data_IF_830217217063
#
_entry.id   IF_830217217063
#
_cell.length_a   1.000
_cell.length_b   1.000
_cell.length_c   1.000
_cell.angle_alpha   90.00
_cell.angle_beta   90.00
_cell.angle_gamma   90.00
#
_symmetry.space_group_name_H-M   'P 1'
#
loop_
_entity.id
_entity.type
_entity.pdbx_description
1 polymer ?
#
# COMPACT_ATOMS: atom_id res chain seq x y z
N UNK A 1 36.51 -21.69 31.40
CA UNK A 1 36.81 -22.07 30.10
C UNK A 1 36.26 -20.66 29.52
N UNK A 2 37.42 -19.92 28.01
CA UNK A 2 36.51 -18.63 28.16
C UNK A 2 35.18 -19.11 27.04
N UNK A 3 34.38 -17.77 27.10
CA UNK A 3 33.33 -18.14 26.41
C UNK A 3 33.83 -17.11 25.29
N UNK A 4 33.50 -18.00 24.13
CA UNK A 4 33.60 -17.50 22.63
C UNK A 4 32.53 -16.19 22.22
N UNK A 5 32.91 -15.04 22.53
CA UNK A 5 31.67 -14.38 22.20
C UNK A 5 31.57 -14.50 20.52
N UNK A 6 30.57 -15.03 19.77
CA UNK A 6 30.18 -15.19 18.41
C UNK A 6 30.67 -13.40 18.13
N UNK A 7 31.20 -13.20 16.80
CA UNK A 7 31.63 -12.35 16.75
C UNK A 7 30.69 -11.66 15.45
N UNK A 8 29.35 -12.67 15.08
CA UNK A 8 28.34 -12.51 14.43
C UNK A 8 27.69 -11.16 14.61
N UNK A 9 27.54 -10.32 13.66
CA UNK A 9 26.86 -8.82 13.50
C UNK A 9 27.34 -7.73 13.96
N UNK A 10 28.69 -7.36 13.88
CA UNK A 10 28.77 -5.92 13.39
C UNK A 10 28.39 -5.31 11.97
N UNK A 11 27.61 -5.76 11.44
CA UNK A 11 27.32 -5.17 10.04
C UNK A 11 26.43 -4.15 10.80
N UNK A 12 26.13 -3.17 10.83
CA UNK A 12 25.05 -1.95 11.21
C UNK A 12 23.78 -2.39 10.45
N UNK A 13 22.77 -2.46 10.78
CA UNK A 13 21.44 -3.03 10.57
C UNK A 13 20.97 -2.32 9.26
N UNK A 14 20.48 -2.98 8.11
CA UNK A 14 20.35 -2.32 6.46
C UNK A 14 19.46 -1.45 7.03
N UNK A 15 19.98 -0.27 6.57
CA UNK A 15 19.35 1.50 6.72
C UNK A 15 18.76 1.42 5.68
N UNK A 16 16.93 1.04 5.77
CA UNK A 16 15.88 1.27 4.84
C UNK A 16 14.77 2.23 5.08
N UNK A 17 14.45 2.88 4.80
CA UNK A 17 14.08 4.31 5.11
C UNK A 17 12.38 4.49 4.03
N UNK A 18 11.41 5.04 4.28
CA UNK A 18 10.15 5.62 3.52
C UNK A 18 10.91 6.65 3.06
N UNK A 19 11.09 7.44 2.14
CA UNK A 19 11.61 8.89 1.80
C UNK A 19 10.69 9.87 1.33
N UNK A 20 9.52 9.14 0.79
CA UNK A 20 8.35 10.28 0.41
C UNK A 20 7.53 9.49 0.48
N UNK A 21 6.17 9.96 0.63
CA UNK A 21 4.89 9.16 -0.01
C UNK A 21 3.50 10.08 0.00
N UNK A 22 3.10 10.38 -1.09
CA UNK A 22 1.93 10.82 -1.84
C UNK A 22 0.82 9.91 -2.05
N UNK A 23 -0.36 11.16 -2.29
CA UNK A 23 -1.35 10.40 -2.73
C UNK A 23 -2.40 10.96 -3.77
N UNK A 24 -2.84 10.55 -4.61
CA UNK A 24 -3.78 11.54 -5.45
C UNK A 24 -4.91 11.11 -5.54
N UNK A 25 -6.36 11.83 -5.99
CA UNK A 25 -7.75 10.68 -6.14
C UNK A 25 -8.20 11.38 -7.21
N UNK A 26 -9.10 10.93 -8.01
CA UNK A 26 -9.63 11.96 -8.92
C UNK A 26 -11.08 10.98 -9.50
N UNK A 27 -12.28 11.72 -9.66
CA UNK A 27 -13.01 11.07 -10.41
C UNK A 27 -12.59 10.91 -11.81
N UNK A 28 -11.78 10.07 -12.17
CA UNK A 28 -12.08 9.98 -14.07
C UNK A 28 -11.15 9.25 -14.45
N UNK A 29 -10.95 8.79 -15.80
CA UNK A 29 -9.91 7.71 -16.39
C UNK A 29 -8.54 7.30 -15.64
N UNK A 30 -7.98 8.81 -15.11
CA UNK A 30 -6.58 8.71 -14.97
C UNK A 30 -6.50 9.60 -13.52
N UNK A 31 -5.36 9.28 -12.28
CA UNK A 31 -4.78 10.34 -11.71
C UNK A 31 -3.27 10.44 -12.01
N UNK A 32 -2.25 11.69 -11.35
CA UNK A 32 -1.05 11.77 -11.22
C UNK A 32 -0.90 12.19 -10.04
N UNK A 33 0.12 11.42 -9.45
CA UNK A 33 0.89 11.98 -7.82
C UNK A 33 2.27 12.04 -8.37
N UNK A 34 1.99 13.76 -7.76
CA UNK A 34 3.48 14.51 -8.10
C UNK A 34 4.27 14.32 -6.81
N UNK A 35 5.62 13.76 -6.67
CA UNK A 35 6.50 13.12 -5.92
C UNK A 35 7.26 14.78 -5.22
N UNK A 36 7.61 14.54 -4.38
CA UNK A 36 8.26 15.91 -3.69
C UNK A 36 9.87 16.41 -4.51
N UNK A 37 10.58 15.29 -5.11
CA UNK A 37 11.80 15.27 -5.65
C UNK A 37 11.34 14.42 -6.54
N UNK A 38 12.18 14.10 -7.52
CA UNK A 38 12.78 13.17 -8.80
C UNK A 38 13.12 11.69 -7.45
N UNK A 39 12.71 10.67 -7.62
CA UNK A 39 13.16 9.65 -7.09
C UNK A 39 14.60 9.65 -6.99
N UNK A 40 14.89 8.84 -5.97
CA UNK A 40 16.65 8.54 -6.12
C UNK A 40 16.98 7.05 -6.79
N UNK A 41 17.84 7.21 -7.85
CA UNK A 41 18.36 5.97 -8.29
C UNK A 41 18.38 4.71 -7.39
N UNK A 42 17.71 3.81 -7.82
CA UNK A 42 18.19 1.92 -6.69
C UNK A 42 17.11 2.36 -5.97
N UNK A 43 16.26 3.40 -5.28
CA UNK A 43 14.81 3.19 -4.89
C UNK A 43 13.75 2.71 -5.12
N UNK A 44 13.11 2.17 -4.48
CA UNK A 44 11.94 0.94 -4.63
C UNK A 44 10.71 2.08 -4.90
N UNK A 45 9.91 1.97 -5.94
CA UNK A 45 8.94 2.89 -5.94
C UNK A 45 7.46 1.62 -6.43
N UNK A 46 6.86 2.33 -4.63
CA UNK A 46 5.69 0.90 -4.68
C UNK A 46 4.40 1.87 -4.38
N UNK A 47 3.72 1.15 -5.44
CA UNK A 47 2.18 1.89 -5.73
C UNK A 47 1.05 1.38 -5.55
N UNK A 48 -0.01 1.96 -4.95
CA UNK A 48 -1.40 1.59 -4.48
C UNK A 48 -2.64 2.24 -5.56
N UNK A 49 -2.99 1.31 -6.36
CA UNK A 49 -4.34 2.07 -7.08
C UNK A 49 -5.58 1.19 -6.86
N UNK A 50 -6.78 2.06 -6.42
CA UNK A 50 -7.56 1.57 -6.07
C UNK A 50 -8.86 2.03 -6.95
N UNK A 51 -9.90 1.65 -7.10
CA UNK A 51 -11.29 2.01 -7.77
C UNK A 51 -12.35 1.85 -6.94
N UNK A 52 -13.25 2.84 -7.38
CA UNK A 52 -15.04 2.02 -6.26
C UNK A 52 -15.97 1.58 -7.30
N UNK A 53 -15.09 0.76 -8.17
CA UNK A 53 -16.10 -0.52 -8.97
C UNK A 53 -15.06 -1.87 -8.98
N UNK A 54 -15.63 -2.76 -9.18
CA UNK A 54 -15.16 -3.63 -9.27
C UNK A 54 -14.76 -4.21 -11.12
N UNK A 55 -15.92 -3.38 -11.59
CA UNK A 55 -15.94 -3.42 -12.81
C UNK A 55 -14.76 -2.48 -14.07
N UNK A 56 -14.21 -1.76 -12.82
CA UNK A 56 -13.45 -0.66 -13.79
C UNK A 56 -11.65 -1.35 -12.45
N UNK A 57 -10.97 -1.64 -13.47
CA UNK A 57 -9.48 -2.12 -12.90
C UNK A 57 -8.25 -1.02 -12.77
N UNK A 58 -7.91 -0.73 -11.98
CA UNK A 58 -6.54 -0.39 -12.05
C UNK A 58 -5.57 -0.82 -12.74
N UNK A 59 -4.84 0.11 -13.87
CA UNK A 59 -4.23 -0.78 -14.95
C UNK A 59 -3.05 -0.57 -15.07
N UNK A 60 -1.60 -1.60 -15.01
CA UNK A 60 -0.57 -1.57 -14.72
C UNK A 60 0.30 -0.63 -15.63
N UNK A 61 0.94 0.18 -14.32
CA UNK A 61 1.51 1.37 -14.91
C UNK A 61 2.78 0.60 -15.75
N UNK A 62 3.34 1.41 -16.64
CA UNK A 62 4.26 0.93 -17.49
C UNK A 62 5.44 1.17 -16.79
N UNK A 63 6.36 0.14 -17.08
CA UNK A 63 7.77 -0.53 -16.06
C UNK A 63 7.36 -0.93 -14.59
N UNK A 64 6.30 -1.29 -13.96
CA UNK A 64 6.14 -1.31 -13.37
C UNK A 64 5.55 -3.33 -13.00
N UNK A 65 5.79 -3.83 -11.54
CA UNK A 65 5.74 -5.36 -11.53
C UNK A 65 4.49 -5.33 -10.75
N UNK A 66 3.19 -6.04 -10.87
CA UNK A 66 2.33 -6.25 -10.49
C UNK A 66 2.46 -7.21 -9.21
N UNK A 67 2.34 -6.97 -7.98
CA UNK A 67 2.14 -7.92 -7.03
C UNK A 67 1.06 -8.38 -5.74
N UNK A 68 -0.29 -7.70 -6.03
CA UNK A 68 -1.40 -8.32 -5.73
C UNK A 68 -2.49 -7.31 -6.46
N UNK A 69 -3.59 -8.18 -6.54
CA UNK A 69 -4.64 -7.89 -7.52
C UNK A 69 -5.70 -8.25 -6.54
N UNK A 70 -6.74 -7.36 -5.83
CA UNK A 70 -8.28 -7.34 -5.13
C UNK A 70 -9.65 -7.10 -5.26
N UNK A 71 -10.49 -7.59 -5.35
CA UNK A 71 -11.68 -6.49 -5.47
C UNK A 71 -13.14 -7.68 -4.58
N UNK A 72 -13.45 -6.48 -4.56
CA UNK A 72 -14.60 -6.54 -3.56
C UNK A 72 -16.51 -6.36 -4.82
N UNK A 73 -17.35 -5.97 -3.90
CA UNK A 73 -18.33 -5.87 -4.99
C UNK A 73 -18.36 -4.18 -5.66
N UNK A 74 -18.38 -3.60 -5.27
CA UNK A 74 -17.66 -2.00 -4.84
C UNK A 74 -16.52 -1.31 -4.86
N UNK A 75 -15.32 -2.62 -5.01
CA UNK A 75 -14.22 -2.05 -5.94
C UNK A 75 -12.95 -2.83 -6.05
N UNK A 76 -11.97 -2.00 -6.43
CA UNK A 76 -10.66 -3.35 -6.53
C UNK A 76 -9.32 -2.32 -6.47
N UNK A 77 -8.21 -3.05 -5.88
CA UNK A 77 -7.00 -2.70 -5.64
C UNK A 77 -6.00 -3.58 -6.33
N UNK A 78 -4.65 -2.35 -6.91
CA UNK A 78 -3.69 -3.40 -7.65
C UNK A 78 -2.71 -2.64 -6.61
N UNK A 79 -1.72 -3.49 -6.36
CA UNK A 79 -0.05 -3.19 -5.25
C UNK A 79 0.78 -3.43 -6.53
N UNK A 80 1.68 -2.58 -6.50
CA UNK A 80 2.24 -2.68 -7.96
C UNK A 80 4.14 -2.09 -7.59
N UNK A 81 5.08 -2.46 -8.08
CA UNK A 81 6.54 -1.90 -7.82
C UNK A 81 7.37 -1.63 -9.05
N UNK A 82 8.47 -0.74 -8.37
CA UNK A 82 9.71 -0.39 -9.65
C UNK A 82 10.73 -0.47 -8.93
N UNK A 83 12.00 -0.61 -9.23
CA UNK A 83 13.32 0.21 -9.02
C UNK A 83 13.40 1.68 -10.18
N UNK A 84 13.21 2.84 -9.23
CA UNK A 84 13.71 3.85 -9.59
C UNK A 84 14.96 3.79 -10.57
N UNK A 85 14.83 4.32 -12.01
CA UNK A 85 15.79 4.42 -12.58
C UNK A 85 16.68 6.10 -12.80
N UNK A 86 17.82 6.12 -13.18
CA UNK A 86 18.13 7.38 -13.38
C UNK A 86 17.60 8.40 -14.43
N UNK A 87 17.18 9.36 -13.77
CA UNK A 87 16.02 10.55 -13.99
C UNK A 87 14.68 10.46 -13.80
N UNK A 88 14.44 9.22 -13.10
CA UNK A 88 13.29 8.60 -12.79
C UNK A 88 12.02 10.23 -12.53
N UNK A 89 11.00 9.61 -13.36
CA UNK A 89 9.90 11.26 -12.77
C UNK A 89 9.21 11.23 -11.64
N UNK A 90 9.36 12.75 -11.17
CA UNK A 90 8.65 13.26 -9.91
C UNK A 90 7.12 12.81 -10.40
N UNK A 91 7.04 13.15 -11.57
CA UNK A 91 5.27 12.47 -11.87
C UNK A 91 4.83 10.65 -12.07
N UNK A 92 4.29 10.39 -11.11
CA UNK A 92 3.49 8.85 -11.63
C UNK A 92 1.92 9.22 -11.61
N UNK A 93 1.89 8.37 -13.27
CA UNK A 93 0.57 8.41 -13.25
C UNK A 93 -0.20 6.75 -13.59
N UNK A 94 -1.05 6.89 -12.78
CA UNK A 94 -2.05 5.66 -13.08
C UNK A 94 -3.28 6.05 -13.94
N UNK A 95 -3.82 4.83 -14.51
CA UNK A 95 -5.34 4.86 -15.09
C UNK A 95 -5.79 3.65 -14.87
N UNK A 96 -7.72 3.49 -15.04
CA UNK A 96 -7.98 2.50 -15.08
C UNK A 96 -8.61 2.37 -16.34
N UNK A 97 -8.88 0.94 -16.51
CA UNK A 97 -9.77 0.55 -17.64
C UNK A 97 -11.35 -0.04 -16.70
N UNK A 98 -11.91 0.14 -18.08
CA UNK A 98 -13.76 0.10 -17.67
C UNK A 98 -14.37 0.94 -18.25
N UNK A 99 -16.05 0.74 -17.89
CA UNK A 99 -16.75 1.60 -18.58
C UNK A 99 -17.77 2.26 -17.53
N UNK A 100 -17.78 1.87 -15.79
CA UNK A 100 -18.20 2.06 -14.95
C UNK A 100 -19.13 3.37 -14.99
N UNK A 101 -19.99 4.08 -14.48
CA UNK A 101 -20.53 5.60 -14.11
C UNK A 101 -19.55 5.99 -12.72
N UNK A 102 -18.87 4.86 -11.99
CA UNK A 102 -18.51 5.40 -10.69
C UNK A 102 -16.89 5.43 -11.21
N UNK A 103 -16.70 6.80 -11.56
CA UNK A 103 -15.26 6.96 -12.02
C UNK A 103 -14.15 7.09 -10.82
N UNK A 104 -14.14 6.69 -9.71
CA UNK A 104 -13.45 7.19 -8.66
C UNK A 104 -11.65 6.37 -9.10
N UNK A 105 -10.90 6.81 -9.01
CA UNK A 105 -9.62 6.34 -8.91
C UNK A 105 -8.41 7.36 -7.32
N UNK A 106 -8.02 6.44 -6.93
CA UNK A 106 -6.61 7.01 -5.72
C UNK A 106 -5.50 6.14 -6.09
N UNK A 107 -4.45 6.88 -5.75
CA UNK A 107 -3.33 6.53 -6.43
C UNK A 107 -2.65 6.60 -4.94
N UNK A 108 -1.54 5.59 -4.23
CA UNK A 108 -0.69 6.30 -3.46
C UNK A 108 0.50 5.81 -3.96
N UNK A 109 2.01 6.84 -3.49
CA UNK A 109 2.99 6.01 -3.90
C UNK A 109 3.78 6.31 -2.79
N UNK A 110 4.52 5.15 -2.39
CA UNK A 110 5.98 5.11 -1.38
C UNK A 110 7.13 4.69 -2.33
N UNK A 111 8.11 5.81 -1.87
CA UNK A 111 9.49 5.57 -2.47
C UNK A 111 10.08 5.20 -0.94
N UNK A 112 10.77 3.60 -1.31
CA UNK A 112 11.39 3.26 -0.15
C UNK A 112 12.86 2.65 -0.26
N UNK A 113 13.86 3.38 0.41
CA UNK A 113 15.25 2.95 0.55
C UNK A 113 16.03 1.77 0.84
N UNK A 114 16.69 0.89 0.24
CA UNK A 114 17.90 0.15 0.90
C UNK A 114 16.71 -1.12 1.24
N UNK A 115 16.03 -1.60 0.35
CA UNK A 115 15.50 -2.85 -0.28
C UNK A 115 16.16 -3.42 -1.22
N UNK A 116 16.33 -4.91 -1.37
CA UNK A 116 16.81 -5.41 -2.30
C UNK A 116 15.79 -5.98 -3.83
N UNK A 117 16.19 -4.96 -4.77
CA UNK A 117 15.61 -5.02 -5.65
C UNK A 117 15.71 -6.07 -6.88
N UNK A 118 16.96 -6.73 -6.72
CA UNK A 118 16.75 -8.34 -7.15
C UNK A 118 15.80 -9.44 -6.90
N UNK A 119 15.30 -9.55 -5.28
CA UNK A 119 14.25 -10.71 -4.79
C UNK A 119 13.67 -9.85 -4.15
N UNK A 120 13.08 -8.70 -4.38
CA UNK A 120 12.40 -7.61 -3.75
C UNK A 120 11.00 -7.85 -2.56
N UNK A 121 10.35 -9.18 -3.23
CA UNK A 121 8.65 -8.97 -2.35
C UNK A 121 8.99 -10.07 -1.77
N UNK A 122 9.17 -10.65 -0.41
CA UNK A 122 8.90 -11.70 0.38
C UNK A 122 7.92 -12.12 0.42
N UNK A 123 7.23 -11.71 1.09
CA UNK A 123 5.74 -12.39 1.35
C UNK A 123 4.40 -11.08 1.06
N UNK A 124 3.83 -11.26 0.84
CA UNK A 124 1.98 -10.66 0.74
C UNK A 124 0.77 -11.54 0.93
N UNK A 125 -0.18 -10.52 1.47
CA UNK A 125 -1.24 -11.19 2.13
C UNK A 125 -2.58 -9.97 1.56
N UNK A 126 -4.08 -10.39 1.54
CA UNK A 126 -4.65 -9.17 1.53
C UNK A 126 -6.20 -10.07 1.88
N UNK A 127 -6.78 -9.49 2.19
CA UNK A 127 -8.51 -9.71 2.54
C UNK A 127 -9.17 -8.83 2.30
N UNK A 128 -10.46 -9.26 2.25
CA UNK A 128 -11.70 -8.49 1.29
C UNK A 128 -12.64 -8.44 2.70
N UNK A 129 -13.84 -7.72 2.62
CA UNK A 129 -14.81 -7.94 3.65
C UNK A 129 -15.89 -6.45 1.98
N UNK A 130 -16.77 -7.97 2.06
CA UNK A 130 -18.50 -7.54 1.29
C UNK A 130 -19.04 -7.01 2.18
N UNK A 131 -18.71 -7.19 3.54
CA UNK A 131 -19.75 -7.13 4.79
C UNK A 131 -20.37 -5.66 4.80
N UNK A 132 -21.60 -5.41 5.04
CA UNK A 132 -22.07 -3.58 4.89
C UNK A 132 -21.22 -3.81 6.09
N UNK A 133 -21.17 -2.03 6.77
CA UNK A 133 -21.23 -1.49 7.95
C UNK A 133 -19.73 -2.18 8.83
N UNK A 134 -18.66 -2.13 7.90
CA UNK A 134 -17.20 -2.80 8.56
C UNK A 134 -16.38 -1.20 9.08
N UNK A 135 -16.31 -1.69 10.20
CA UNK A 135 -15.31 0.27 10.95
C UNK A 135 -13.88 -0.18 11.16
N UNK A 136 -13.20 -1.29 10.11
CA UNK A 136 -12.13 -2.25 10.61
C UNK A 136 -11.72 -3.29 9.38
N UNK A 137 -10.39 -3.45 8.81
CA UNK A 137 -10.23 -4.63 8.22
C UNK A 137 -9.14 -4.66 7.98
N UNK A 138 -8.35 -6.38 8.86
CA UNK A 138 -7.39 -6.82 8.59
C UNK A 138 -6.93 -7.02 7.22
N UNK A 139 -5.38 -6.75 7.03
CA UNK A 139 -4.76 -6.73 5.82
C UNK A 139 -4.32 -8.70 5.26
N UNK A 140 -4.80 -9.44 6.12
CA UNK A 140 -4.48 -11.01 6.32
C UNK A 140 -3.60 -10.99 6.61
N UNK A 141 -3.04 -12.68 7.18
CA UNK A 141 -1.86 -12.70 7.93
C UNK A 141 -0.79 -13.35 6.49
N UNK A 142 0.17 -13.31 6.13
CA UNK A 142 1.01 -13.19 5.22
C UNK A 142 1.63 -14.43 5.72
N UNK A 143 2.18 -15.28 4.66
CA UNK A 143 3.31 -16.82 5.36
C UNK A 143 4.17 -15.89 6.16
N UNK A 144 4.91 -16.72 6.97
CA UNK A 144 6.50 -16.29 7.90
C UNK A 144 7.47 -16.13 7.05
N UNK A 145 7.97 -14.39 7.20
CA UNK A 145 8.67 -14.00 6.62
C UNK A 145 9.78 -14.68 6.81
N UNK A 146 11.22 -15.05 5.98
CA UNK A 146 12.46 -15.90 6.42
C UNK A 146 13.16 -15.13 6.59
N UNK A 147 13.34 -13.45 6.63
CA UNK A 147 14.45 -13.15 6.79
C UNK A 147 13.73 -11.82 7.70
N UNK A 148 15.06 -11.67 8.42
CA UNK A 148 15.16 -10.53 9.61
C UNK A 148 15.25 -8.97 8.05
N UNK A 149 14.91 -7.92 9.44
CA UNK A 149 15.45 -6.74 8.88
C UNK A 149 14.71 -6.00 7.49
N UNK A 150 14.01 -6.32 7.09
CA UNK A 150 12.30 -6.39 6.62
C UNK A 150 11.79 -5.37 6.55
N UNK A 151 10.90 -4.17 5.67
CA UNK A 151 9.91 -3.48 5.65
C UNK A 151 8.39 -4.10 5.08
N UNK A 152 7.86 -4.01 6.58
CA UNK A 152 5.97 -4.42 5.78
C UNK A 152 5.48 -2.99 5.63
N UNK A 153 4.90 -2.68 4.43
CA UNK A 153 3.84 -2.18 3.84
C UNK A 153 2.48 -2.12 3.79
N UNK A 154 1.60 -2.14 4.46
CA UNK A 154 0.19 -2.21 4.71
C UNK A 154 -0.91 -1.17 3.96
N UNK A 155 -1.85 -1.82 3.46
CA UNK A 155 -2.95 -0.62 2.62
C UNK A 155 -4.24 -1.05 3.17
N UNK A 156 -5.12 0.05 3.14
CA UNK A 156 -6.66 -0.16 2.96
C UNK A 156 -7.35 0.93 2.11
N UNK A 157 -8.73 0.57 1.83
CA UNK A 157 -8.87 1.13 0.85
C UNK A 157 -10.61 0.61 1.48
N UNK A 158 -11.59 1.43 1.42
CA UNK A 158 -12.93 1.15 2.06
C UNK A 158 -13.91 2.37 1.48
N UNK A 159 -15.09 2.20 1.12
CA UNK A 159 -15.82 2.73 0.23
C UNK A 159 -17.40 3.52 1.55
N UNK A 160 -16.67 4.84 1.80
CA UNK A 160 -17.43 5.56 3.01
C UNK A 160 -17.30 6.72 2.40
N UNK A 161 -18.53 7.92 2.62
CA UNK A 161 -18.56 8.84 2.39
C UNK A 161 -17.44 9.90 3.62
N UNK A 162 -18.13 9.65 4.75
CA UNK A 162 -17.61 10.02 6.07
C UNK A 162 -15.84 9.34 6.00
N UNK A 163 -14.92 10.66 6.46
CA UNK A 163 -13.75 9.89 6.52
C UNK A 163 -13.19 9.99 8.08
N UNK A 164 -13.24 9.02 8.51
CA UNK A 164 -12.04 9.24 10.07
C UNK A 164 -10.50 8.60 9.45
N UNK A 165 -9.53 9.36 10.41
CA UNK A 165 -8.27 8.95 9.76
C UNK A 165 -8.06 8.08 10.52
N UNK A 166 -7.67 6.51 9.67
CA UNK A 166 -7.58 5.02 10.43
C UNK A 166 -6.60 5.18 11.36
N UNK A 167 -6.57 4.17 12.67
CA UNK A 167 -5.60 3.52 13.27
C UNK A 167 -5.22 2.13 12.66
N UNK A 168 -3.85 1.92 12.72
CA UNK A 168 -3.01 0.67 13.09
C UNK A 168 -2.94 0.01 13.90
N UNK A 169 -2.89 -1.39 13.58
CA UNK A 169 -2.18 -1.98 14.86
C UNK A 169 -1.20 -2.89 14.25
N UNK A 170 -0.40 -3.32 15.88
CA UNK A 170 0.86 -4.57 15.44
C UNK A 170 1.64 -3.07 15.11
N UNK A 171 2.10 -2.28 15.77
CA UNK A 171 3.30 -0.50 15.24
C UNK A 171 3.13 -0.44 14.37
N UNK A 172 2.21 -0.56 13.26
CA UNK A 172 2.56 -0.04 12.03
C UNK A 172 1.79 1.58 12.37
N UNK A 173 3.11 2.18 11.42
CA UNK A 173 3.26 4.02 12.06
C UNK A 173 1.92 4.15 10.44
N UNK A 174 1.58 4.87 10.36
CA UNK A 174 0.66 5.34 9.46
C UNK A 174 1.44 6.41 8.37
N UNK A 175 1.21 6.41 7.24
CA UNK A 175 2.55 7.08 6.29
C UNK A 175 1.22 8.10 5.51
N UNK A 176 0.04 7.64 4.93
CA UNK A 176 -0.83 9.13 4.29
C UNK A 176 -2.42 8.11 4.48
N UNK A 177 -3.23 8.90 4.36
CA UNK A 177 -4.82 8.46 4.11
C UNK A 177 -5.61 9.83 3.34
N UNK A 178 -6.40 9.39 2.94
CA UNK A 178 -7.59 10.11 2.43
C UNK A 178 -9.13 10.07 2.15
N UNK A 179 -9.77 10.64 1.38
CA UNK A 179 -10.78 10.41 0.79
C UNK A 179 -11.30 10.63 -0.55
N UNK A 180 -11.85 10.32 -1.12
CA UNK A 180 -13.04 11.37 -2.49
C UNK A 180 -14.02 10.96 -2.40
N UNK A 181 -14.50 11.76 -2.09
CA UNK A 181 -16.52 11.81 -2.30
C UNK A 181 -16.63 11.84 -4.30
N UNK A 182 -18.04 10.80 -4.72
CA UNK A 182 -18.19 11.13 -6.03
C UNK A 182 -19.42 12.48 -5.83
N UNK A 183 -18.97 12.82 -7.15
CA UNK A 183 -20.38 14.27 -7.18
C UNK A 183 -21.25 13.50 -7.83
N UNK A 184 -21.43 12.59 -8.41
CA UNK A 184 -22.13 11.31 -8.95
C UNK A 184 -22.77 10.22 -8.79
N UNK A 185 -22.63 9.61 -6.97
CA UNK A 185 -22.81 8.62 -6.17
C UNK A 185 -23.16 9.07 -4.43
N UNK A 186 -23.55 8.65 -4.18
CA UNK A 186 -23.99 8.99 -2.45
C UNK A 186 -22.56 8.16 -1.89
N UNK A 187 -21.52 7.85 -2.26
CA UNK A 187 -20.53 7.52 -1.63
C UNK A 187 -18.99 7.44 -2.17
N UNK A 188 -18.24 7.41 -1.29
CA UNK A 188 -16.77 7.85 -1.75
C UNK A 188 -15.82 6.70 -1.46
N UNK A 189 -14.73 7.18 -1.83
CA UNK A 189 -13.49 6.13 -1.43
C UNK A 189 -12.38 6.68 -0.38
N UNK A 190 -12.07 5.83 0.94
CA UNK A 190 -10.92 6.10 1.00
C UNK A 190 -10.03 5.65 1.59
N UNK A 191 -8.72 6.06 1.72
CA UNK A 191 -8.06 4.81 1.31
C UNK A 191 -6.90 5.45 2.98
N UNK A 192 -5.79 4.56 3.44
CA UNK A 192 -4.83 4.64 3.88
C UNK A 192 -3.54 3.79 3.64
N UNK A 193 -2.62 4.23 4.28
CA UNK A 193 -1.03 3.22 4.32
C UNK A 193 -0.47 3.56 5.23
N UNK A 194 0.31 2.04 5.74
CA UNK A 194 1.12 2.37 7.12
C UNK A 194 2.32 1.31 6.27
N UNK A 195 3.38 1.64 7.33
CA UNK A 195 4.71 0.80 7.26
C UNK A 195 5.45 0.34 8.61
N UNK A 196 5.88 -0.60 8.76
CA UNK A 196 6.64 -1.59 9.79
C UNK A 196 7.95 -1.60 9.12
N UNK A 197 9.21 -1.28 9.96
CA UNK A 197 10.40 -2.16 10.39
C UNK A 197 10.31 -3.30 11.19
N UNK A 198 10.63 -4.45 10.14
CA UNK A 198 10.31 -6.19 10.95
C UNK A 198 12.02 -6.23 11.34
N UNK A 199 12.47 -6.71 12.50
CA UNK A 199 13.17 -6.93 12.87
C UNK A 199 13.77 -8.44 13.29
N UNK A 200 12.47 -9.10 13.44
CA UNK A 200 11.85 -10.65 13.67
C UNK A 200 11.77 -11.22 12.19
N UNK A 201 12.00 -12.75 11.81
CA UNK A 201 11.12 -13.35 11.18
C UNK A 201 9.75 -13.78 11.87
N UNK A 202 8.49 -13.96 10.41
CA UNK A 202 7.35 -14.59 11.07
C UNK A 202 6.23 -13.96 10.25
N UNK A 203 4.84 -14.63 10.44
CA UNK A 203 3.83 -14.09 9.91
C UNK A 203 3.56 -12.47 10.41
N UNK A 204 3.15 -11.70 9.23
CA UNK A 204 2.42 -9.98 9.28
C UNK A 204 1.02 -9.86 9.08
N UNK A 205 0.63 -9.32 10.11
CA UNK A 205 -0.57 -8.70 9.60
C UNK A 205 -0.53 -7.25 10.61
N UNK A 206 -1.90 -6.57 9.98
CA UNK A 206 -2.28 -5.56 10.63
C UNK A 206 -3.30 -4.69 10.51
N UNK A 207 -4.10 -4.51 11.43
CA UNK A 207 -5.60 -4.19 11.24
C UNK A 207 -5.53 -2.41 10.49
N UNK A 208 -6.20 -2.03 10.28
CA UNK A 208 -6.81 -0.63 9.83
C UNK A 208 -8.29 -0.20 10.80
N UNK A 209 -8.54 0.11 11.68
CA UNK A 209 -9.86 0.60 12.49
C UNK A 209 -10.05 1.89 12.05
N UNK A 210 -11.17 2.39 11.55
CA UNK A 210 -11.80 3.84 11.07
C UNK A 210 -12.99 3.93 12.42
N UNK A 211 -13.42 4.96 13.06
CA UNK A 211 -14.26 5.38 13.57
C UNK A 211 -15.13 6.28 12.59
N UNK A 212 -16.11 5.78 11.85
CA UNK A 212 -16.90 6.58 10.86
C UNK A 212 -18.51 7.23 11.63
N UNK A 213 -19.51 7.40 11.34
CA UNK A 213 -20.50 8.26 11.91
C UNK A 213 -21.79 7.46 11.46
N UNK A 214 -21.45 6.84 9.63
CA UNK A 214 -21.75 6.09 8.96
C UNK A 214 -21.18 5.13 8.78
N UNK A 215 -21.58 3.75 8.62
CA UNK A 215 -20.13 2.64 8.68
C UNK A 215 -20.24 1.99 6.97
N UNK A 216 -18.46 2.23 7.01
CA UNK A 216 -18.60 1.62 5.17
C UNK A 216 -19.27 0.27 4.52
N UNK A 217 -19.63 0.16 3.48
CA UNK A 217 -20.42 -0.33 2.79
C UNK A 217 -19.25 -1.76 2.71
N UNK A 218 -17.83 -1.41 2.43
CA UNK A 218 -17.26 -2.89 1.93
C UNK A 218 -15.86 -2.33 1.79
N UNK A 219 -14.91 -3.14 2.36
CA UNK A 219 -13.39 -2.85 2.37
C UNK A 219 -12.52 -3.89 2.12
N UNK A 220 -11.34 -3.28 1.60
CA UNK A 220 -10.24 -4.32 1.23
C UNK A 220 -8.79 -3.48 1.80
N UNK A 221 -8.49 -4.66 2.09
CA UNK A 221 -6.80 -4.11 2.47
C UNK A 221 -5.67 -5.46 1.96
N UNK A 222 -4.47 -4.91 2.05
CA UNK A 222 -3.15 -5.52 1.47
C UNK A 222 -2.03 -5.54 2.50
N UNK A 223 -1.18 -6.34 2.96
CA UNK A 223 0.26 -5.98 3.62
C UNK A 223 1.20 -6.93 1.97
N UNK A 224 2.37 -6.20 2.18
CA UNK A 224 3.74 -6.53 1.65
C UNK A 224 4.66 -6.40 2.28
N UNK A 225 5.71 -7.35 2.78
CA UNK A 225 6.71 -7.42 3.02
C UNK A 225 8.00 -7.37 2.04
N UNK A 226 9.19 -6.66 2.14
CA UNK A 226 10.49 -6.83 1.27
C UNK A 226 11.36 -6.71 2.19
N UNK A 227 12.16 -7.29 0.98
CA UNK A 227 13.51 -7.74 1.89
C UNK A 227 14.78 -6.42 1.39
N UNK A 228 15.31 -6.54 2.73
CA UNK A 228 16.43 -5.39 2.36
C UNK A 228 18.01 -5.95 1.92
N UNK A 229 18.31 -4.81 1.44
CA UNK A 229 19.57 -5.02 0.08
C UNK A 229 20.85 -5.37 1.39
#
# INVERSE_FOLDING_TARGET
MPVLLNPSRLLPPPSFGVVQVKSASSNGSSTSVVLDAAPTEGNVLLVFSGTASNSDLPSLIGGYTSIQNTSVAQGYFRTMWKEAGAAESATITASRSGSSTITQLTVMVLEISGLDTASLVDQSASNDSSTMAVSSISTGTTAATDQVDEIACAFALWYDDDFATPTWTNSFISQTSGSQTSTNVAFGVSWAAATKILNTTGAQETTSDWSSGEQPEEALAAIVTFRAA
#
